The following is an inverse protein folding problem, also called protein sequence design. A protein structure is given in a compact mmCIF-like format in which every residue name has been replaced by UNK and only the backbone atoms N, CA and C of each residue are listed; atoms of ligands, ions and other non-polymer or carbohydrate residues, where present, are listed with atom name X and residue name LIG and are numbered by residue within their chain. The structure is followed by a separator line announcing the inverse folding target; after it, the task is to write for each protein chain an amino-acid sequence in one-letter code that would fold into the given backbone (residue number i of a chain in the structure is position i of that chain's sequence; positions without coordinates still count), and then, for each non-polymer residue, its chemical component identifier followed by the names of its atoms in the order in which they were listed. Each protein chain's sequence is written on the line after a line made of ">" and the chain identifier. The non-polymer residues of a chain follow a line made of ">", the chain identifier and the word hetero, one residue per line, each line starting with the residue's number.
data_IF_873151266228
#
_entry.id   IF_873151266228
#
_cell.length_a   1.000
_cell.length_b   1.000
_cell.length_c   1.000
_cell.angle_alpha   90.00
_cell.angle_beta   90.00
_cell.angle_gamma   90.00
#
_symmetry.space_group_name_H-M   'P 1'
#
loop_
_entity.id
_entity.type
_entity.pdbx_description
1 polymer ?
#
# COMPACT_ATOMS: atom_id res chain seq x y z
N UNK A 1 -7.31 -18.99 -6.70
CA UNK A 1 -6.73 -18.69 -8.16
C UNK A 1 -8.27 -17.28 -7.95
N UNK A 2 -8.36 -16.13 -8.42
CA UNK A 2 -9.71 -14.80 -8.13
C UNK A 2 -10.39 -15.37 -9.38
N UNK A 3 -11.72 -15.51 -8.94
CA UNK A 3 -12.86 -15.88 -9.87
C UNK A 3 -12.98 -14.33 -10.64
N UNK A 4 -14.06 -14.30 -11.61
CA UNK A 4 -14.85 -13.02 -12.28
C UNK A 4 -15.05 -12.00 -10.98
N UNK A 5 -15.90 -12.42 -10.27
CA UNK A 5 -16.37 -11.54 -9.00
C UNK A 5 -15.27 -10.90 -8.37
N UNK A 6 -14.27 -11.89 -7.93
CA UNK A 6 -13.26 -10.94 -6.57
C UNK A 6 -12.52 -10.19 -7.83
N UNK A 7 -12.28 -10.47 -9.29
CA UNK A 7 -11.53 -9.39 -9.71
C UNK A 7 -12.21 -7.80 -9.68
N UNK A 8 -13.68 -8.23 -9.96
CA UNK A 8 -15.26 -7.08 -10.18
C UNK A 8 -14.84 -6.53 -8.74
N UNK A 9 -14.26 -6.88 -7.65
CA UNK A 9 -14.74 -6.52 -6.36
C UNK A 9 -13.55 -5.68 -6.05
N UNK A 10 -12.33 -5.96 -6.26
CA UNK A 10 -11.12 -5.50 -6.14
C UNK A 10 -10.60 -4.00 -7.30
N UNK A 11 -11.58 -4.66 -8.58
CA UNK A 11 -11.70 -3.00 -9.06
C UNK A 11 -12.71 -1.95 -9.08
N UNK A 12 -13.41 -2.34 -7.71
CA UNK A 12 -14.78 -1.59 -7.25
C UNK A 12 -13.93 -0.66 -6.03
N UNK A 13 -13.84 -1.75 -4.96
CA UNK A 13 -12.50 -1.48 -3.62
C UNK A 13 -10.94 -0.73 -3.85
N UNK A 14 -10.74 -0.66 -5.36
CA UNK A 14 -9.78 0.52 -5.60
C UNK A 14 -10.03 2.00 -5.57
N UNK A 15 -10.86 2.48 -5.79
CA UNK A 15 -11.30 3.83 -6.00
C UNK A 15 -12.14 4.33 -4.98
N UNK A 16 -12.22 3.48 -3.32
CA UNK A 16 -12.35 3.29 -2.02
C UNK A 16 -13.82 2.47 -1.89
N UNK A 17 -14.66 2.90 -0.78
CA UNK A 17 -15.75 2.63 -0.06
C UNK A 17 -16.60 3.47 0.27
N UNK A 18 -17.49 4.01 0.58
CA UNK A 18 -18.57 5.19 0.78
C UNK A 18 -18.36 5.16 2.34
N UNK A 19 -17.71 6.04 2.64
CA UNK A 19 -17.59 6.31 4.15
C UNK A 19 -19.87 6.48 4.99
N UNK A 20 -20.22 5.03 5.22
CA UNK A 20 -21.39 5.30 5.63
C UNK A 20 -21.71 3.50 6.63
N UNK A 21 -23.03 3.76 7.43
CA UNK A 21 -23.27 2.89 8.32
C UNK A 21 -22.98 1.77 7.85
N UNK A 22 -23.43 0.86 6.72
CA UNK A 22 -22.93 -0.28 6.03
C UNK A 22 -22.52 -0.33 4.46
N UNK A 23 -21.02 0.27 4.39
CA UNK A 23 -20.33 0.47 3.26
C UNK A 23 -20.00 -0.88 2.23
N UNK A 24 -20.12 -2.20 2.99
CA UNK A 24 -19.72 -3.49 2.31
C UNK A 24 -20.99 -3.47 1.71
N UNK A 25 -22.28 -3.13 1.98
CA UNK A 25 -23.74 -3.49 1.23
C UNK A 25 -23.74 -2.80 0.44
N UNK A 26 -23.52 -1.49 0.39
CA UNK A 26 -23.58 -0.32 -0.57
C UNK A 26 -22.47 -1.00 -1.94
N UNK A 27 -21.35 -1.46 -1.70
CA UNK A 27 -20.36 -1.82 -2.75
C UNK A 27 -20.70 -2.80 -2.93
N UNK A 28 -21.36 -4.04 -2.51
CA UNK A 28 -21.78 -5.11 -3.06
C UNK A 28 -23.00 -5.14 -3.91
N UNK A 29 -23.85 -3.86 -3.50
CA UNK A 29 -25.14 -3.94 -4.11
C UNK A 29 -24.37 -3.34 -5.87
N UNK A 30 -23.39 -2.86 -6.10
CA UNK A 30 -23.11 -2.17 -7.36
C UNK A 30 -22.79 -3.46 -8.36
N UNK A 31 -21.94 -4.90 -7.57
CA UNK A 31 -21.71 -6.01 -8.47
C UNK A 31 -22.36 -7.13 -8.00
N UNK A 32 -23.63 -6.75 -7.55
CA UNK A 32 -24.63 -8.05 -7.11
C UNK A 32 -24.53 -8.83 -5.98
N UNK A 33 -23.70 -8.39 -4.97
CA UNK A 33 -23.47 -9.14 -4.11
C UNK A 33 -23.82 -8.77 -3.07
N UNK A 34 -24.27 -9.59 -1.90
CA UNK A 34 -24.78 -9.34 -0.37
C UNK A 34 -23.34 -8.88 0.76
N UNK A 35 -23.48 -8.08 1.46
CA UNK A 35 -22.58 -7.97 2.62
C UNK A 35 -21.67 -8.86 3.48
N UNK A 36 -22.31 -10.05 3.24
CA UNK A 36 -21.64 -11.04 3.70
C UNK A 36 -20.16 -11.58 2.99
N UNK A 37 -21.08 -11.78 1.62
CA UNK A 37 -20.18 -12.26 0.51
C UNK A 37 -18.88 -11.29 0.44
N UNK A 38 -19.51 -9.95 0.41
CA UNK A 38 -18.08 -9.24 -0.22
C UNK A 38 -17.46 -8.84 1.30
N UNK A 39 -17.65 -8.87 2.59
CA UNK A 39 -16.50 -9.24 3.03
C UNK A 39 -15.99 -11.02 3.47
N UNK A 40 -16.58 -11.89 3.65
CA UNK A 40 -15.89 -13.42 3.22
C UNK A 40 -15.13 -13.36 2.17
N UNK A 41 -14.89 -12.49 0.39
CA UNK A 41 -14.36 -12.68 -0.42
C UNK A 41 -13.18 -11.66 -0.11
N UNK A 42 -13.07 -10.49 0.75
CA UNK A 42 -12.18 -9.92 1.06
C UNK A 42 -11.32 -10.13 1.86
N UNK A 43 -11.54 -10.88 3.19
CA UNK A 43 -11.09 -11.24 4.24
C UNK A 43 -10.13 -12.67 3.04
N UNK A 44 -10.88 -13.73 2.38
CA UNK A 44 -9.90 -15.16 1.68
C UNK A 44 -9.15 -14.51 0.89
N UNK A 45 -8.77 -12.86 0.15
CA UNK A 45 -7.97 -12.88 0.08
C UNK A 45 -7.08 -11.98 0.61
N UNK A 46 -7.49 -11.71 1.69
CA UNK A 46 -6.21 -11.06 2.23
C UNK A 46 -5.75 -11.91 2.77
N UNK A 47 -5.83 -13.38 3.71
CA UNK A 47 -5.64 -14.45 4.00
C UNK A 47 -4.85 -14.88 3.16
N UNK A 48 -4.78 -15.36 2.22
CA UNK A 48 -4.38 -16.02 0.93
C UNK A 48 -3.39 -14.83 0.33
N UNK A 49 -3.05 -13.74 0.53
CA UNK A 49 -1.58 -12.51 -0.17
C UNK A 49 -2.44 -12.39 -1.34
N UNK A 50 -3.59 -12.30 -1.98
CA UNK A 50 -3.80 -11.40 -3.10
C UNK A 50 -4.07 -10.45 -2.49
N UNK A 51 -4.67 -9.59 -1.43
CA UNK A 51 -4.59 -7.90 -0.61
C UNK A 51 -3.75 -8.12 -0.16
N UNK A 52 -2.45 -7.50 -0.13
CA UNK A 52 -1.68 -7.37 1.52
C UNK A 52 -2.41 -6.35 2.46
N UNK A 53 -3.44 -5.10 2.19
CA UNK A 53 -4.06 -4.70 3.34
C UNK A 53 -5.46 -4.74 2.50
N UNK A 54 -6.15 -4.12 3.00
CA UNK A 54 -7.63 -2.92 3.22
C UNK A 54 -8.03 -2.06 4.49
N UNK A 55 -7.96 -1.05 3.85
CA UNK A 55 -7.77 0.07 5.16
C UNK A 55 -7.56 1.75 4.92
N UNK A 56 -7.17 2.13 5.09
CA UNK A 56 -7.31 3.52 5.31
C UNK A 56 -6.06 4.08 4.49
N UNK A 57 -5.87 4.61 3.46
CA UNK A 57 -4.78 5.62 3.11
C UNK A 57 -4.69 6.92 3.24
N UNK A 58 -3.12 7.54 3.48
CA UNK A 58 -2.92 8.79 4.31
C UNK A 58 -2.02 9.20 3.35
N UNK A 59 -2.56 10.61 3.22
CA UNK A 59 -1.49 11.56 2.88
C UNK A 59 -0.61 12.01 3.69
N UNK A 60 0.45 12.10 3.70
CA UNK A 60 1.41 12.38 4.83
C UNK A 60 1.62 13.75 4.77
N UNK A 61 1.29 14.84 3.58
CA UNK A 61 1.62 16.29 3.53
C UNK A 61 0.35 16.91 4.37
N UNK A 62 -0.90 16.08 3.74
CA UNK A 62 -2.10 16.89 4.68
C UNK A 62 -1.87 16.51 6.14
N UNK A 63 -0.85 15.43 6.67
CA UNK A 63 -0.88 15.26 7.92
C UNK A 63 -0.12 16.26 8.43
N UNK A 64 0.45 16.94 7.97
CA UNK A 64 2.12 18.40 7.75
C UNK A 64 3.33 17.85 7.65
N UNK A 65 3.33 16.39 7.44
CA UNK A 65 4.61 16.03 6.87
C UNK A 65 5.10 16.41 5.43
N UNK A 66 6.24 15.98 5.27
CA UNK A 66 7.24 16.36 3.26
C UNK A 66 7.37 15.15 3.27
N UNK A 67 7.46 14.92 1.72
CA UNK A 67 8.55 13.71 1.35
C UNK A 67 9.18 14.40 0.64
N UNK A 68 10.61 13.87 0.38
CA UNK A 68 11.74 14.29 -0.33
C UNK A 68 12.44 13.10 -0.96
N UNK A 69 13.17 12.98 -2.21
CA UNK A 69 14.24 12.73 -2.34
C UNK A 69 15.38 12.98 -1.98
N UNK A 70 16.25 12.32 -1.64
CA UNK A 70 17.50 12.65 -1.00
C UNK A 70 18.47 11.51 -2.12
N UNK A 71 19.54 12.28 -2.51
CA UNK A 71 20.69 11.27 -3.35
C UNK A 71 21.87 12.17 -2.48
N UNK A 72 23.19 10.99 -2.56
CA UNK A 72 24.04 11.55 -1.91
C UNK A 72 25.55 10.55 -2.96
N UNK A 73 26.63 10.95 -2.59
CA UNK A 73 28.10 10.53 -3.31
C UNK A 73 28.34 9.67 -1.66
N UNK A 74 28.37 8.48 -2.21
CA UNK A 74 29.09 7.68 -1.04
C UNK A 74 29.82 6.76 -1.50
N UNK A 75 31.21 6.75 -0.64
CA UNK A 75 32.59 6.35 -1.35
C UNK A 75 32.34 4.60 -0.67
N UNK A 76 32.68 3.85 -2.18
CA UNK A 76 32.44 2.33 -1.63
C UNK A 76 33.25 2.37 -0.29
N UNK A 77 34.22 2.26 0.06
CA UNK A 77 34.63 2.08 1.69
C UNK A 77 34.60 2.57 2.77
N UNK A 78 33.18 3.27 2.44
CA UNK A 78 31.75 2.93 3.41
C UNK A 78 30.57 3.35 2.90
N UNK A 79 30.26 2.81 1.99
CA UNK A 79 29.13 2.17 1.65
C UNK A 79 27.96 1.84 2.93
N UNK A 80 28.62 0.60 2.90
CA UNK A 80 27.91 -0.16 4.39
C UNK A 80 27.28 0.81 5.28
N UNK A 81 28.47 1.50 5.81
CA UNK A 81 28.49 2.29 7.37
C UNK A 81 27.73 3.39 6.89
N UNK A 82 27.50 3.62 5.57
CA UNK A 82 26.38 4.96 5.41
C UNK A 82 25.20 4.39 5.10
N UNK A 83 25.43 3.35 4.18
CA UNK A 83 23.90 2.22 4.85
C UNK A 83 23.38 2.18 5.69
N UNK A 84 23.91 1.81 6.64
CA UNK A 84 23.33 1.13 8.00
C UNK A 84 22.74 3.06 9.05
N UNK A 85 23.68 3.80 8.72
CA UNK A 85 23.39 5.06 9.32
C UNK A 85 21.69 5.73 8.63
N UNK A 86 21.49 5.27 7.07
CA UNK A 86 20.40 5.77 6.37
C UNK A 86 19.20 5.03 6.92
N UNK A 87 19.46 3.67 7.32
CA UNK A 87 18.59 2.60 7.29
C UNK A 87 17.94 2.78 8.33
N UNK A 88 19.12 3.73 9.91
CA UNK A 88 18.18 3.85 11.61
C UNK A 88 17.22 4.89 11.50
N UNK A 89 16.76 5.43 10.67
CA UNK A 89 16.08 6.43 10.34
C UNK A 89 14.46 5.48 10.15
N UNK A 90 13.48 5.89 10.74
CA UNK A 90 12.46 5.18 10.97
C UNK A 90 11.41 5.79 9.72
N UNK A 91 11.59 6.92 9.19
CA UNK A 91 10.93 7.85 8.36
C UNK A 91 11.68 7.43 7.30
N UNK A 92 13.13 7.01 6.96
CA UNK A 92 13.46 6.19 5.40
C UNK A 92 12.69 4.81 5.37
N UNK A 93 11.58 5.09 4.14
CA UNK A 93 10.91 3.79 3.84
C UNK A 93 11.76 3.26 2.58
N UNK A 94 12.67 3.83 2.04
CA UNK A 94 13.31 3.41 0.70
C UNK A 94 14.51 3.66 0.47
N UNK A 95 15.69 2.76 0.33
CA UNK A 95 17.26 3.32 0.10
C UNK A 95 17.87 2.09 -0.85
N UNK A 96 18.58 2.81 -2.30
CA UNK A 96 18.57 1.91 -3.10
C UNK A 96 20.49 2.29 -2.90
N UNK A 97 21.18 1.29 -3.48
CA UNK A 97 22.24 1.44 -4.36
C UNK A 97 21.68 1.76 -5.58
N UNK A 98 22.35 2.55 -6.53
CA UNK A 98 22.43 3.03 -8.18
C UNK A 98 23.62 3.48 -8.44
N UNK A 99 23.97 2.57 -9.75
CA UNK A 99 24.58 3.55 -10.85
C UNK A 99 24.95 4.38 -11.31
N UNK A 100 25.56 5.60 -10.29
CA UNK A 100 25.38 6.55 -11.33
C UNK A 100 26.52 7.45 -10.00
N UNK A 101 27.20 8.86 -9.82
CA UNK A 101 27.95 9.31 -9.62
C UNK A 101 27.05 9.56 -7.84
N UNK A 102 25.87 9.61 -7.65
CA UNK A 102 25.51 9.78 -6.95
C UNK A 102 24.83 8.30 -6.60
N UNK A 103 25.26 7.34 -5.67
CA UNK A 103 24.99 5.73 -5.62
C UNK A 103 24.49 5.79 -4.43
#
# INVERSE_FOLDING_TARGET
>A
MLDATDRALVNLLQDGIAVCERPFADAGAEIGLDEEEVIARVRAMLDCGVLTRFGPMFDAERLGGAFTLCAMRVPRERFEEITHIVNAFDEVAHNYEREHELN
#
